data_IF_119396578385
#
_entry.id   IF_119396578385
#
_cell.length_a   1.000
_cell.length_b   1.000
_cell.length_c   1.000
_cell.angle_alpha   90.00
_cell.angle_beta   90.00
_cell.angle_gamma   90.00
#
_symmetry.space_group_name_H-M   'P 1'
#
loop_
_entity.id
_entity.type
_entity.pdbx_description
1 polymer ?
#
# COMPACT_ATOMS: atom_id res chain seq x y z
N UNK A 1 -6.34 12.97 7.55
CA UNK A 1 -6.87 11.62 8.12
C UNK A 1 -8.09 12.14 8.91
N UNK A 2 -9.56 11.49 8.57
CA UNK A 2 -10.68 11.44 9.38
C UNK A 2 -10.86 10.59 10.54
N UNK A 3 -10.99 10.61 11.47
CA UNK A 3 -10.74 9.86 12.74
C UNK A 3 -12.58 10.14 13.55
N UNK A 4 -13.24 9.13 13.44
CA UNK A 4 -14.78 9.27 14.16
C UNK A 4 -14.28 8.09 14.94
N UNK A 5 -14.70 7.86 16.06
CA UNK A 5 -15.22 6.80 17.18
C UNK A 5 -16.37 6.23 17.10
N UNK A 6 -16.54 4.96 17.01
CA UNK A 6 -17.77 4.50 17.13
C UNK A 6 -18.31 4.46 18.00
N UNK A 7 -19.68 5.21 18.17
CA UNK A 7 -20.17 5.35 19.56
C UNK A 7 -20.04 6.74 19.68
N UNK A 8 -19.31 7.96 19.67
CA UNK A 8 -18.88 8.77 20.17
C UNK A 8 -19.79 9.76 19.07
N UNK A 9 -19.41 9.71 18.02
CA UNK A 9 -20.08 10.68 16.66
C UNK A 9 -19.02 11.69 16.53
N UNK A 10 -18.03 11.81 16.91
CA UNK A 10 -17.31 13.29 17.16
C UNK A 10 -16.40 12.70 15.80
N UNK A 11 -16.27 13.39 15.09
CA UNK A 11 -15.52 13.48 13.70
C UNK A 11 -13.91 14.21 14.34
N UNK A 12 -12.43 13.75 14.07
CA UNK A 12 -11.94 14.68 14.57
C UNK A 12 -11.14 14.67 13.11
N UNK A 13 -10.99 15.66 12.29
CA UNK A 13 -10.04 16.02 11.58
C UNK A 13 -8.39 16.17 11.27
N UNK A 14 -7.54 15.45 11.04
CA UNK A 14 -6.04 15.82 11.51
C UNK A 14 -5.63 16.05 10.47
N UNK A 15 -4.68 17.20 9.92
CA UNK A 15 -4.04 17.38 8.77
C UNK A 15 -2.36 16.64 8.89
N UNK A 16 -2.12 16.12 8.03
CA UNK A 16 -0.81 15.30 7.72
C UNK A 16 0.07 16.10 7.21
N UNK A 17 -0.02 17.10 6.33
CA UNK A 17 1.22 17.91 5.43
C UNK A 17 1.46 16.81 4.32
N UNK A 18 1.01 15.98 4.22
CA UNK A 18 1.72 15.05 3.48
C UNK A 18 0.74 14.12 2.07
N UNK A 19 0.83 13.94 1.11
CA UNK A 19 -0.34 12.89 0.98
C UNK A 19 -0.06 11.51 1.65
N UNK A 20 -0.91 10.83 1.46
CA UNK A 20 -1.43 9.68 2.86
C UNK A 20 -2.07 9.14 2.33
N UNK A 21 -1.78 7.51 2.07
CA UNK A 21 -3.13 6.54 0.98
C UNK A 21 -3.23 5.33 2.01
N UNK A 22 -2.45 5.33 2.63
CA UNK A 22 -2.93 3.67 3.36
C UNK A 22 -2.41 3.57 4.96
N UNK A 23 -3.24 3.50 5.60
CA UNK A 23 -2.77 2.68 7.40
C UNK A 23 -2.80 1.45 8.08
N UNK A 24 -1.72 1.23 8.33
CA UNK A 24 -1.56 -0.17 9.11
C UNK A 24 -1.60 0.67 10.56
N UNK A 25 -2.14 -0.36 11.39
CA UNK A 25 -2.37 -0.66 13.27
C UNK A 25 -0.89 -1.07 13.81
N UNK A 26 -0.30 -0.46 14.20
CA UNK A 26 1.21 -1.23 15.11
C UNK A 26 0.54 -2.00 16.92
N UNK A 27 -0.24 -0.95 17.14
CA UNK A 27 -0.76 -0.95 18.39
C UNK A 27 -2.10 0.05 18.99
N UNK A 28 -2.59 -0.14 19.84
CA UNK A 28 -3.27 1.02 20.48
C UNK A 28 -3.08 2.31 19.95
N UNK A 29 -1.84 2.52 20.64
CA UNK A 29 -1.36 4.20 20.14
C UNK A 29 -0.70 4.46 19.08
N UNK A 30 -0.43 3.61 18.25
CA UNK A 30 0.72 3.97 17.08
C UNK A 30 -0.18 3.21 15.83
N UNK A 31 0.14 4.25 14.93
CA UNK A 31 -0.16 3.54 13.29
C UNK A 31 0.91 4.08 12.57
N UNK A 32 1.00 3.13 11.36
CA UNK A 32 1.91 3.35 10.16
C UNK A 32 0.96 3.70 9.24
N UNK A 33 1.91 4.84 8.36
CA UNK A 33 0.55 5.65 6.97
C UNK A 33 1.91 5.57 6.72
N UNK A 34 1.17 5.40 5.11
CA UNK A 34 2.07 4.79 4.19
C UNK A 34 1.49 6.42 3.53
N UNK A 35 2.67 7.39 2.97
CA UNK A 35 2.94 8.82 2.44
C UNK A 35 3.57 9.06 1.40
N UNK A 36 3.38 9.70 0.28
CA UNK A 36 4.67 9.99 -0.29
C UNK A 36 5.98 10.22 -0.21
N UNK A 37 6.45 10.43 1.43
CA UNK A 37 8.11 9.78 1.42
C UNK A 37 8.43 8.94 2.18
N UNK A 38 7.25 7.86 2.21
CA UNK A 38 7.46 6.46 3.07
C UNK A 38 6.75 6.76 4.16
N UNK A 39 7.04 5.58 5.13
CA UNK A 39 6.41 5.12 6.21
C UNK A 39 6.92 5.87 7.62
N UNK A 40 5.80 6.82 8.13
CA UNK A 40 5.33 7.36 8.77
C UNK A 40 4.85 6.66 10.31
N UNK A 41 5.28 6.54 11.47
CA UNK A 41 4.33 6.70 12.99
C UNK A 41 3.65 7.55 13.30
N UNK A 42 1.93 7.40 13.25
CA UNK A 42 1.29 8.52 13.43
C UNK A 42 0.98 8.25 15.46
N UNK A 43 1.68 8.93 16.02
CA UNK A 43 0.85 9.06 17.48
C UNK A 43 -0.59 9.46 17.08
N UNK A 44 -1.39 8.20 18.08
CA UNK A 44 -2.79 8.34 17.87
C UNK A 44 -3.75 9.24 18.74
N UNK A 45 -2.97 10.29 20.10
CA UNK A 45 -3.00 10.47 20.83
C UNK A 45 -3.00 12.42 20.44
N UNK A 46 -1.83 12.46 19.65
CA UNK A 46 -1.55 13.79 19.33
C UNK A 46 -1.40 13.66 17.70
N UNK A 47 -1.77 12.77 16.91
CA UNK A 47 -1.56 13.46 15.28
C UNK A 47 0.14 13.11 15.11
N UNK A 48 0.71 12.97 15.57
CA UNK A 48 2.46 13.65 15.20
C UNK A 48 2.58 12.77 14.76
N UNK A 49 3.31 12.86 13.37
CA UNK A 49 3.58 12.08 12.25
C UNK A 49 4.90 11.46 12.70
N UNK A 50 5.82 10.94 12.33
CA UNK A 50 7.79 10.94 12.94
C UNK A 50 7.79 10.08 11.47
N UNK A 51 8.87 10.04 10.65
CA UNK A 51 9.53 9.47 9.63
C UNK A 51 10.18 8.18 10.08
N UNK A 52 9.64 6.98 9.68
CA UNK A 52 10.52 5.65 10.28
C UNK A 52 11.39 5.10 9.23
N UNK A 53 10.82 4.78 7.96
CA UNK A 53 11.21 4.37 7.11
C UNK A 53 10.92 5.23 5.54
N UNK A 54 11.93 6.10 5.02
CA UNK A 54 12.21 6.21 3.79
C UNK A 54 11.60 5.36 2.64
N UNK A 55 10.68 5.85 1.19
CA UNK A 55 10.23 5.42 0.71
C UNK A 55 10.09 6.64 -0.45
N UNK A 56 10.99 6.32 -1.54
CA UNK A 56 10.55 7.50 -2.75
C UNK A 56 11.14 8.62 -2.47
N UNK A 57 11.51 9.27 -0.56
CA UNK A 57 11.66 10.35 -0.11
C UNK A 57 11.99 11.44 -1.47
N UNK A 58 13.25 11.04 -2.07
CA UNK A 58 13.79 12.04 -2.90
C UNK A 58 13.43 12.16 -3.99
N UNK A 59 11.97 11.58 -4.28
CA UNK A 59 11.29 11.67 -5.54
C UNK A 59 9.96 12.67 -5.27
N UNK A 60 10.36 13.86 -5.62
CA UNK A 60 8.83 15.08 -5.68
C UNK A 60 7.52 14.43 -6.48
N UNK A 61 8.03 13.60 -7.49
CA UNK A 61 7.13 13.19 -8.79
C UNK A 61 5.89 12.16 -8.17
N UNK A 62 6.49 11.39 -7.20
CA UNK A 62 5.71 10.04 -6.94
C UNK A 62 4.91 10.35 -5.33
N UNK A 63 3.80 9.37 -5.19
CA UNK A 63 3.30 9.08 -4.52
C UNK A 63 2.87 8.03 -4.10
N UNK A 64 2.57 7.50 -2.15
CA UNK A 64 1.85 6.52 -2.53
C UNK A 64 0.67 5.81 -2.81
N UNK A 65 0.00 4.52 -3.12
CA UNK A 65 -1.47 5.04 -3.58
C UNK A 65 -1.73 3.22 -2.40
N UNK A 66 -2.63 2.54 -2.98
CA UNK A 66 -3.14 1.16 -2.63
C UNK A 66 -2.01 0.39 -2.47
N UNK A 67 -1.96 -0.22 -0.66
CA UNK A 67 -1.14 -0.71 0.54
C UNK A 67 -2.15 -1.50 0.90
N UNK A 68 -1.39 -2.76 1.49
CA UNK A 68 -1.88 -4.11 2.50
C UNK A 68 -1.24 -4.54 3.40
N UNK A 69 -1.62 -4.84 4.51
CA UNK A 69 -0.87 -5.94 5.85
C UNK A 69 -1.17 -7.13 5.17
N UNK A 70 0.10 -8.25 4.41
CA UNK A 70 0.10 -9.83 4.68
C UNK A 70 -0.12 -10.43 6.03
N UNK A 71 -0.89 -11.32 6.03
CA UNK A 71 -1.26 -11.84 7.05
C UNK A 71 0.02 -12.08 8.24
N UNK A 72 0.80 -12.31 7.55
CA UNK A 72 2.27 -12.29 8.88
C UNK A 72 2.92 -10.71 9.53
N UNK A 73 2.28 -9.86 9.01
CA UNK A 73 2.73 -8.60 9.32
C UNK A 73 3.36 -7.28 8.30
N UNK A 74 3.92 -8.29 7.56
CA UNK A 74 4.40 -7.48 5.97
C UNK A 74 3.78 -6.57 5.35
N UNK A 75 4.13 -5.11 5.20
CA UNK A 75 3.42 -4.23 4.52
C UNK A 75 3.57 -3.74 2.99
N UNK A 76 2.84 -4.42 2.04
CA UNK A 76 3.18 -4.13 0.70
C UNK A 76 2.28 -2.93 0.21
N UNK A 77 3.50 -1.86 -0.03
CA UNK A 77 3.17 -0.29 -0.19
C UNK A 77 3.28 -0.41 -1.87
N UNK A 78 2.09 0.15 -2.43
CA UNK A 78 2.21 0.87 -4.09
C UNK A 78 2.78 2.24 -3.61
N UNK A 79 3.22 2.87 -4.87
CA UNK A 79 3.37 3.94 -5.28
C UNK A 79 3.13 4.06 -7.01
N UNK A 80 2.40 5.19 -7.06
CA UNK A 80 2.38 6.06 -8.63
C UNK A 80 2.83 7.91 -8.86
N UNK A 81 3.09 7.66 -10.14
CA UNK A 81 3.20 9.30 -10.14
C UNK A 81 2.19 9.86 -9.73
N UNK A 82 2.45 11.17 -9.90
CA UNK A 82 0.92 12.46 -9.26
C UNK A 82 -0.03 12.61 -9.96
N UNK A 83 0.61 12.43 -11.32
CA UNK A 83 0.43 12.90 -12.58
C UNK A 83 -0.55 11.54 -13.22
N UNK A 84 -0.24 10.21 -13.03
CA UNK A 84 -0.51 9.11 -13.34
C UNK A 84 0.38 9.08 -14.55
N UNK A 85 1.76 9.44 -14.22
CA UNK A 85 2.97 9.14 -15.47
C UNK A 85 3.12 7.71 -15.71
N UNK A 86 3.31 7.27 -16.74
CA UNK A 86 3.70 5.90 -17.01
C UNK A 86 4.40 5.26 -16.48
N UNK A 87 4.28 3.87 -15.51
CA UNK A 87 5.84 3.03 -15.22
C UNK A 87 6.15 4.04 -13.69
N UNK A 88 5.46 5.38 -13.64
CA UNK A 88 6.73 6.03 -12.48
C UNK A 88 6.36 5.26 -10.82
N UNK A 89 5.59 4.61 -10.85
CA UNK A 89 5.61 3.73 -9.71
C UNK A 89 6.12 2.76 -9.44
N UNK A 90 5.95 1.80 -8.06
CA UNK A 90 6.17 0.59 -7.79
C UNK A 90 5.28 0.27 -6.62
N UNK A 91 5.84 -1.72 -6.47
CA UNK A 91 5.19 -2.09 -4.91
C UNK A 91 6.33 -2.40 -4.76
N UNK A 92 6.88 -1.79 -2.88
CA UNK A 92 7.52 -2.46 -2.09
C UNK A 92 6.99 -2.90 -1.05
N UNK A 93 7.57 -3.91 -0.54
CA UNK A 93 7.88 -4.35 0.80
C UNK A 93 8.69 -4.40 1.77
N UNK A 94 7.99 -3.83 3.13
CA UNK A 94 8.42 -3.70 4.10
C UNK A 94 8.26 -4.92 5.52
N UNK A 95 9.08 -5.17 5.93
CA UNK A 95 8.80 -6.17 6.71
C UNK A 95 10.36 -6.21 8.04
N UNK A 96 9.77 -6.15 9.28
CA UNK A 96 10.74 -5.83 10.57
C UNK A 96 12.13 -4.84 10.10
N UNK A 97 11.28 -4.11 9.50
CA UNK A 97 12.81 -2.77 9.45
C UNK A 97 13.46 -3.35 7.85
N UNK A 98 13.14 -4.13 7.16
CA UNK A 98 13.47 -4.36 6.29
C UNK A 98 12.77 -3.64 5.15
N UNK A 99 13.38 -2.82 4.04
CA UNK A 99 12.67 -2.54 2.58
C UNK A 99 13.16 -3.07 1.61
N UNK A 100 12.40 -3.78 0.71
CA UNK A 100 12.77 -4.03 -0.58
C UNK A 100 11.76 -3.69 -1.78
N UNK A 101 12.04 -3.52 -2.69
CA UNK A 101 11.03 -2.95 -4.02
C UNK A 101 10.98 -4.44 -4.72
N UNK A 102 9.54 -4.64 -5.42
CA UNK A 102 9.15 -6.51 -4.97
C UNK A 102 8.56 -5.80 -6.99
N UNK A 103 8.06 -4.86 -7.26
CA UNK A 103 7.46 -4.61 -8.75
C UNK A 103 8.20 -3.21 -9.36
N UNK A 104 8.45 -3.19 -10.25
CA UNK A 104 8.81 -1.62 -11.16
C UNK A 104 8.17 -1.23 -12.60
N UNK A 105 8.07 -0.32 -12.72
CA UNK A 105 7.34 0.18 -13.50
C UNK A 105 5.77 0.05 -13.51
N UNK A 106 5.10 0.21 -12.19
CA UNK A 106 3.77 0.49 -12.08
C UNK A 106 3.44 1.92 -12.56
N UNK A 107 1.91 1.81 -13.27
CA UNK A 107 1.27 3.45 -13.32
C UNK A 107 0.67 3.71 -12.35
N UNK A 108 -0.06 2.71 -12.13
CA UNK A 108 -1.22 2.92 -11.31
C UNK A 108 -1.41 1.68 -10.18
N UNK A 109 -0.64 1.52 -8.45
CA UNK A 109 -1.02 0.59 -7.77
C UNK A 109 -1.84 0.12 -7.67
N UNK A 110 -3.03 -0.63 -7.37
CA UNK A 110 -3.93 -0.81 -6.87
C UNK A 110 -4.22 -2.45 -6.61
N UNK A 111 -5.48 -2.86 -5.73
CA UNK A 111 -5.55 -4.05 -6.00
C UNK A 111 -4.99 -5.06 -4.80
N UNK A 112 -4.29 -4.29 -4.28
CA UNK A 112 -3.27 -5.46 -3.66
C UNK A 112 -4.20 -6.51 -2.40
N UNK A 113 -3.77 -7.67 -2.44
CA UNK A 113 -4.93 -8.43 -1.27
C UNK A 113 -4.07 -9.70 -1.24
N UNK A 114 -4.49 -10.24 -0.22
CA UNK A 114 -3.56 -11.54 0.37
C UNK A 114 -5.03 -12.97 0.38
N UNK A 115 -4.22 -13.87 -0.02
CA UNK A 115 -5.07 -14.88 0.40
C UNK A 115 -5.56 -15.41 1.99
N UNK A 116 -6.05 -15.43 2.67
CA UNK A 116 -6.55 -15.48 3.80
C UNK A 116 -4.78 -16.96 4.68
N UNK A 117 -4.59 -17.66 4.07
CA UNK A 117 -3.51 -18.54 4.61
C UNK A 117 -2.13 -17.61 4.08
N UNK A 118 -2.32 -16.83 3.43
CA UNK A 118 -1.16 -15.44 3.03
C UNK A 118 -0.44 -16.23 1.93
N UNK A 119 -0.84 -17.65 1.20
CA UNK A 119 0.43 -18.66 0.57
C UNK A 119 -0.03 -17.70 -1.16
N UNK A 120 -0.71 -16.37 -1.26
CA UNK A 120 -0.87 -16.16 -2.37
C UNK A 120 -1.21 -14.57 -2.47
N UNK A 121 -0.97 -13.64 -3.13
CA UNK A 121 -0.34 -12.39 -3.10
C UNK A 121 -1.10 -11.72 -4.72
N UNK A 122 -2.19 -11.04 -4.48
CA UNK A 122 -2.90 -10.08 -5.71
C UNK A 122 -2.56 -8.78 -5.77
N UNK A 123 -2.50 -8.14 -6.67
CA UNK A 123 -2.08 -6.45 -7.77
C UNK A 123 -2.12 -6.60 -8.74
N UNK A 124 -2.62 -5.35 -8.88
CA UNK A 124 -3.22 -4.85 -10.37
C UNK A 124 -1.89 -3.26 -10.86
N UNK A 125 -1.24 -3.43 -11.82
CA UNK A 125 -1.20 -1.87 -12.45
C UNK A 125 -2.51 -1.87 -12.93
N UNK A 126 -3.51 -0.56 -12.82
CA UNK A 126 -4.64 -0.20 -13.15
C UNK A 126 -4.86 -0.28 -14.75
N UNK A 127 -3.73 0.57 -15.24
CA UNK A 127 -3.65 1.01 -16.52
C UNK A 127 -3.34 -0.13 -17.57
N UNK A 128 -3.00 -1.22 -17.18
CA UNK A 128 -2.86 -2.59 -17.66
C UNK A 128 -4.40 -3.34 -17.77
N UNK A 129 -4.72 -3.08 -16.67
CA UNK A 129 -6.21 -3.59 -16.54
C UNK A 129 -5.82 -5.48 -16.51
N UNK A 130 -5.12 -5.73 -15.95
CA UNK A 130 -4.58 -7.53 -15.99
C UNK A 130 -4.56 -7.43 -14.18
N UNK A 131 -5.61 -8.09 -13.76
CA UNK A 131 -4.92 -8.69 -12.27
C UNK A 131 -4.09 -10.05 -11.72
N UNK A 132 -3.05 -9.24 -11.26
CA UNK A 132 -1.91 -10.46 -11.09
C UNK A 132 -1.77 -11.05 -10.01
N UNK A 133 -1.83 -12.30 -9.69
CA UNK A 133 -1.22 -13.32 -8.56
C UNK A 133 -0.27 -14.23 -8.69
N UNK A 134 0.81 -13.71 -7.12
CA UNK A 134 2.33 -14.53 -7.23
C UNK A 134 1.84 -15.24 -5.76
N UNK A 135 2.94 -16.32 -5.94
CA UNK A 135 2.81 -17.34 -5.00
C UNK A 135 3.63 -16.50 -3.86
N UNK A 136 3.29 -16.52 -2.46
CA UNK A 136 3.82 -16.00 -1.70
C UNK A 136 4.56 -16.66 -0.45
N UNK A 137 5.13 -16.30 0.37
CA UNK A 137 5.55 -16.46 1.55
C UNK A 137 4.92 -16.40 3.31
N UNK A 138 4.34 -16.65 3.85
CA UNK A 138 3.20 -17.15 4.35
C UNK A 138 3.82 -16.49 5.52
N UNK A 139 5.21 -16.38 5.66
CA UNK A 139 6.22 -16.28 7.20
C UNK A 139 7.02 -15.37 6.86
N UNK A 140 7.22 -14.43 5.58
CA UNK A 140 7.63 -13.53 5.43
C UNK A 140 7.33 -12.42 4.57
N UNK A 141 5.61 -12.66 4.22
CA UNK A 141 5.45 -11.96 2.94
C UNK A 141 5.84 -11.38 1.35
N UNK A 142 6.04 -13.22 1.12
CA UNK A 142 7.11 -12.38 -0.42
C UNK A 142 7.08 -12.98 -1.07
N UNK A 143 7.20 -12.30 -2.53
CA UNK A 143 6.43 -13.46 -3.40
C UNK A 143 7.44 -14.20 -3.94
N UNK A 144 7.14 -15.18 -4.27
CA UNK A 144 7.87 -16.94 -4.08
C UNK A 144 7.63 -16.75 -5.99
N UNK A 145 8.66 -16.63 -7.23
CA UNK A 145 8.74 -16.61 -8.42
C UNK A 145 7.75 -15.24 -9.19
N UNK A 146 7.30 -15.69 -10.71
CA UNK A 146 6.63 -14.69 -10.92
C UNK A 146 5.47 -14.94 -10.92
N UNK A 147 5.08 -13.71 -11.19
CA UNK A 147 3.48 -13.13 -10.89
C UNK A 147 2.89 -13.87 -12.31
N UNK A 148 1.81 -14.11 -11.94
CA UNK A 148 0.92 -14.61 -13.30
C UNK A 148 -0.68 -13.97 -13.40
N UNK A 149 -0.74 -13.48 -14.57
CA UNK A 149 -2.30 -12.86 -14.92
C UNK A 149 -3.21 -14.35 -14.61
N UNK A 150 -4.26 -13.37 -13.40
CA UNK A 150 -5.32 -14.21 -12.36
C UNK A 150 -6.74 -13.78 -13.48
N UNK A 151 -6.85 -12.63 -13.34
CA UNK A 151 -8.13 -11.80 -14.27
C UNK A 151 -7.73 -10.50 -15.60
N UNK A 152 -8.26 -11.28 -16.61
CA UNK A 152 -8.31 -10.26 -17.62
C UNK A 152 -9.22 -9.28 -17.87
N UNK A 153 -9.05 -8.03 -17.24
CA UNK A 153 -10.27 -7.23 -17.32
C UNK A 153 -9.84 -6.54 -18.47
N UNK A 154 -9.33 -6.75 -19.59
CA UNK A 154 -8.84 -4.91 -20.70
C UNK A 154 -10.37 -5.74 -21.64
N UNK A 155 -11.72 -6.04 -21.51
CA UNK A 155 -12.53 -6.16 -22.05
C UNK A 155 -14.03 -6.27 -21.33
N UNK A 156 -13.58 -5.31 -19.92
CA UNK A 156 -14.80 -5.38 -18.81
C UNK A 156 -15.07 -3.90 -19.06
N UNK A 157 -15.66 -3.33 -18.27
CA UNK A 157 -16.19 -2.17 -17.72
C UNK A 157 -15.43 -1.50 -16.80
N UNK A 158 -14.98 -0.43 -16.52
CA UNK A 158 -14.40 -0.15 -14.66
C UNK A 158 -12.88 -0.76 -14.60
N UNK A 159 -12.65 -0.08 -13.34
CA UNK A 159 -11.34 -0.46 -13.08
C UNK A 159 -10.85 -1.51 -12.23
N UNK A 160 -10.01 -2.83 -12.12
CA UNK A 160 -9.95 -2.93 -10.72
C UNK A 160 -9.10 -2.65 -9.87
N UNK A 161 -9.88 -2.11 -9.27
CA UNK A 161 -9.60 -1.35 -7.75
C UNK A 161 -10.00 -1.95 -6.42
N UNK A 162 -9.30 -1.31 -5.22
CA UNK A 162 -9.72 -1.88 -3.98
C UNK A 162 -10.27 -3.64 -3.90
N UNK A 163 -9.17 -4.33 -3.37
CA UNK A 163 -9.84 -5.69 -3.19
C UNK A 163 -8.98 -6.24 -1.76
N UNK A 164 -10.25 -6.89 -1.27
CA UNK A 164 -9.84 -7.36 -0.07
C UNK A 164 -9.71 -9.50 0.10
#
# INVERSE_FOLDING_TARGET
LLEQGVGSGVLKVHDLGLMASALAIIDEQRQLIATETGLHVRDVATGKLTLHTAIEADNPLTRSNDSRVHPCGAFWVGTMGKDEGKGAGSIYWFFKGELRRLFSDITVSNSICFSADGKIAYYTDTSTGLLMRVACDPAAGLPIGEPKVFVDHRSSKGYVDGSV
#
